data_IF_647934359031
#
_entry.id   IF_647934359031
#
_cell.length_a   1.000
_cell.length_b   1.000
_cell.length_c   1.000
_cell.angle_alpha   90.00
_cell.angle_beta   90.00
_cell.angle_gamma   90.00
#
_symmetry.space_group_name_H-M   'P 1'
#
loop_
_entity.id
_entity.type
_entity.pdbx_description
1 polymer ?
#
# COMPACT_ATOMS: atom_id res chain seq x y z
N UNK A 1 19.25 -12.33 -19.29
CA UNK A 1 18.33 -12.39 -17.75
C UNK A 1 17.53 -11.52 -18.07
N UNK A 2 16.20 -12.70 -18.39
CA UNK A 2 15.01 -12.36 -18.51
C UNK A 2 14.40 -11.78 -17.01
N UNK A 3 14.27 -10.54 -17.03
CA UNK A 3 13.44 -9.90 -16.08
C UNK A 3 11.73 -9.97 -15.95
N UNK A 4 11.40 -10.37 -15.60
CA UNK A 4 9.92 -11.13 -14.91
C UNK A 4 9.04 -9.71 -14.42
N UNK A 5 8.63 -9.05 -15.45
CA UNK A 5 7.32 -7.97 -15.30
C UNK A 5 6.11 -8.84 -14.58
N UNK A 6 5.95 -8.05 -13.18
CA UNK A 6 4.59 -8.25 -12.77
C UNK A 6 3.60 -6.67 -12.69
N UNK A 7 2.40 -7.68 -13.27
CA UNK A 7 1.02 -6.37 -13.32
C UNK A 7 0.64 -6.61 -12.19
N UNK A 8 0.14 -5.33 -11.40
CA UNK A 8 -0.76 -5.43 -10.25
C UNK A 8 -1.44 -5.24 -10.73
N UNK A 9 -3.06 -5.28 -10.16
CA UNK A 9 -4.18 -4.38 -10.68
C UNK A 9 -4.89 -4.23 -9.12
N UNK A 10 -5.10 -2.68 -8.97
CA UNK A 10 -5.43 -1.91 -8.04
C UNK A 10 -6.83 -1.21 -8.24
N UNK A 11 -7.68 -1.25 -6.95
CA UNK A 11 -8.74 -0.45 -6.91
C UNK A 11 -8.84 0.42 -6.14
N UNK A 12 -9.23 1.61 -6.68
CA UNK A 12 -9.18 3.14 -6.21
C UNK A 12 -10.73 4.06 -5.71
N UNK A 13 -10.72 3.80 -4.66
CA UNK A 13 -11.52 4.39 -4.17
C UNK A 13 -12.56 5.84 -4.71
N UNK A 14 -12.66 6.31 -5.34
CA UNK A 14 -12.95 8.20 -5.88
C UNK A 14 -14.16 8.21 -4.76
N UNK A 15 -14.39 8.53 -3.58
CA UNK A 15 -14.86 9.69 -3.11
C UNK A 15 -14.84 11.46 -3.69
N UNK A 16 -16.12 11.22 -4.76
CA UNK A 16 -15.90 12.54 -5.31
C UNK A 16 -17.54 12.86 -5.88
N UNK A 17 -18.10 13.68 -5.49
CA UNK A 17 -19.90 14.24 -5.49
C UNK A 17 -20.38 13.87 -6.63
N UNK A 18 -21.73 13.12 -6.61
CA UNK A 18 -22.21 12.48 -7.65
C UNK A 18 -22.55 13.96 -9.04
N UNK A 19 -21.56 13.45 -9.46
CA UNK A 19 -21.75 14.41 -11.14
C UNK A 19 -22.55 13.12 -11.84
N UNK A 20 -23.82 13.38 -12.17
CA UNK A 20 -24.53 12.46 -13.17
C UNK A 20 -24.03 12.07 -14.32
N UNK A 21 -22.94 11.14 -14.65
CA UNK A 21 -22.69 10.59 -15.83
C UNK A 21 -23.20 8.78 -15.48
N UNK A 22 -24.06 8.74 -16.39
CA UNK A 22 -23.95 6.94 -16.01
C UNK A 22 -22.59 6.42 -16.35
N UNK A 23 -22.14 5.62 -14.78
CA UNK A 23 -21.00 4.67 -14.40
C UNK A 23 -21.62 3.31 -15.48
N UNK A 24 -21.69 3.54 -17.04
CA UNK A 24 -21.01 2.24 -17.14
C UNK A 24 -20.11 0.98 -16.15
N UNK A 25 -20.72 0.44 -15.00
CA UNK A 25 -20.38 -0.46 -14.37
C UNK A 25 -19.82 -1.98 -15.56
N UNK A 26 -18.48 -1.18 -15.53
CA UNK A 26 -17.43 -2.58 -16.07
C UNK A 26 -16.75 -2.43 -14.08
N UNK A 27 -17.52 -3.32 -13.27
CA UNK A 27 -17.03 -3.98 -12.79
C UNK A 27 -15.88 -4.75 -12.36
N UNK A 28 -14.88 -5.11 -13.19
CA UNK A 28 -14.24 -5.52 -13.28
C UNK A 28 -12.34 -5.21 -13.92
N UNK A 29 -12.67 -3.74 -14.62
CA UNK A 29 -11.61 -3.22 -14.71
C UNK A 29 -10.80 -2.42 -14.11
N UNK A 30 -9.88 -2.64 -12.92
CA UNK A 30 -9.05 -1.88 -12.12
C UNK A 30 -8.38 -0.67 -12.62
N UNK A 31 -8.54 0.51 -11.61
CA UNK A 31 -8.01 1.51 -11.98
C UNK A 31 -6.80 2.14 -12.16
N UNK A 32 -5.88 1.42 -11.53
CA UNK A 32 -4.76 1.35 -11.97
C UNK A 32 -4.14 -0.05 -12.32
N UNK A 33 -2.99 0.08 -12.93
CA UNK A 33 -2.22 -0.77 -13.28
C UNK A 33 -1.00 -0.35 -12.57
N UNK A 34 -0.08 -1.33 -11.66
CA UNK A 34 1.42 -1.14 -11.44
C UNK A 34 2.30 -2.44 -11.44
N UNK A 35 3.41 -2.31 -12.81
CA UNK A 35 4.34 -2.99 -13.26
C UNK A 35 5.55 -2.61 -12.33
N UNK A 36 5.77 -3.61 -11.23
CA UNK A 36 7.12 -3.12 -10.16
C UNK A 36 7.52 -4.85 -10.32
N UNK A 37 8.80 -4.96 -10.40
CA UNK A 37 9.72 -5.82 -9.39
C UNK A 37 9.23 -6.30 -8.32
N UNK A 38 9.36 -8.01 -7.76
CA UNK A 38 9.27 -8.12 -6.15
C UNK A 38 9.47 -7.80 -5.55
N UNK A 39 10.96 -7.06 -5.70
CA UNK A 39 11.98 -6.46 -5.09
C UNK A 39 11.49 -5.23 -4.39
N UNK A 40 11.16 -4.05 -5.23
CA UNK A 40 10.32 -3.18 -5.18
C UNK A 40 9.32 -2.82 -3.88
N UNK A 41 8.48 -4.25 -3.84
CA UNK A 41 7.30 -4.42 -3.20
C UNK A 41 7.92 -4.70 -1.46
N UNK A 42 9.31 -4.97 -1.59
CA UNK A 42 9.73 -5.36 -0.28
C UNK A 42 10.59 -4.49 0.02
N UNK A 43 10.89 -3.53 -0.64
CA UNK A 43 11.50 -2.03 -0.72
C UNK A 43 10.35 -1.45 -0.06
N UNK A 44 9.04 -1.13 -0.24
CA UNK A 44 7.96 -0.59 0.02
C UNK A 44 7.65 -1.17 1.56
N UNK A 45 7.65 -2.38 1.60
CA UNK A 45 7.32 -2.81 3.03
C UNK A 45 8.68 -1.99 4.07
N UNK A 46 9.89 -2.07 3.69
CA UNK A 46 11.03 -2.03 4.58
C UNK A 46 10.39 -0.34 4.73
N UNK A 47 10.65 0.42 3.54
CA UNK A 47 10.95 1.78 3.92
C UNK A 47 9.32 2.59 4.47
N UNK A 48 8.09 1.85 4.73
CA UNK A 48 6.86 2.07 5.64
C UNK A 48 7.27 1.60 6.89
N UNK A 49 8.13 0.65 7.19
CA UNK A 49 8.29 -0.12 8.58
C UNK A 49 9.75 0.90 9.37
N UNK A 50 10.18 1.65 8.60
CA UNK A 50 11.48 2.13 9.15
C UNK A 50 10.71 3.56 9.59
N UNK A 51 9.86 4.27 8.52
CA UNK A 51 8.99 5.53 9.41
C UNK A 51 7.39 5.15 10.33
N UNK A 52 7.21 3.99 10.44
CA UNK A 52 6.32 3.37 11.60
C UNK A 52 6.79 2.63 12.69
N UNK A 53 7.70 2.52 12.65
CA UNK A 53 8.68 2.06 14.13
C UNK A 53 9.38 3.32 14.91
N UNK A 54 9.52 4.62 14.29
CA UNK A 54 9.93 5.77 14.60
C UNK A 54 9.19 5.94 16.08
N UNK A 55 9.56 5.91 17.05
CA UNK A 55 9.04 6.44 18.22
C UNK A 55 8.60 7.70 17.94
N UNK A 56 6.97 8.22 18.81
CA UNK A 56 6.80 9.76 19.10
C UNK A 56 7.54 10.67 20.24
N UNK A 57 7.23 11.75 20.24
CA UNK A 57 7.55 12.27 21.45
C UNK A 57 7.46 12.29 22.71
N UNK A 58 6.16 11.43 22.66
CA UNK A 58 5.37 10.81 24.47
C UNK A 58 6.02 9.04 24.52
N UNK A 59 7.29 8.84 23.50
CA UNK A 59 7.23 7.37 23.15
C UNK A 59 6.17 5.99 22.99
N UNK A 60 5.12 6.64 23.01
CA UNK A 60 3.85 6.01 22.67
C UNK A 60 3.79 5.74 20.81
N UNK A 61 3.35 4.52 20.77
CA UNK A 61 2.85 4.32 19.15
C UNK A 61 1.57 4.81 18.20
N UNK A 62 1.48 5.81 17.63
CA UNK A 62 0.17 6.49 17.04
C UNK A 62 -0.78 5.20 16.55
N UNK A 63 -1.87 5.78 16.50
CA UNK A 63 -2.84 4.64 16.10
C UNK A 63 -2.62 4.29 14.41
N UNK A 64 -2.21 4.85 13.79
CA UNK A 64 -1.95 5.29 12.89
C UNK A 64 -0.30 4.21 12.35
N UNK A 65 0.52 4.29 12.89
CA UNK A 65 1.80 4.14 12.91
C UNK A 65 1.70 2.18 13.45
N UNK A 66 0.84 2.00 14.44
CA UNK A 66 0.70 0.77 15.40
C UNK A 66 -0.28 0.17 13.79
N UNK A 67 -1.59 0.48 13.40
CA UNK A 67 -1.42 0.09 12.42
C UNK A 67 -1.24 -0.86 11.46
N UNK A 68 0.18 -0.04 10.59
CA UNK A 68 1.11 -0.40 10.14
C UNK A 68 2.10 -1.39 10.57
N UNK A 69 2.52 -1.61 11.49
CA UNK A 69 3.36 -2.16 12.03
C UNK A 69 2.49 -3.61 12.57
N UNK A 70 1.48 -3.84 13.34
CA UNK A 70 0.46 -4.58 13.02
C UNK A 70 0.63 -5.71 11.68
N UNK A 71 0.39 -4.80 10.84
CA UNK A 71 0.19 -5.81 9.49
C UNK A 71 1.68 -6.60 8.95
N UNK A 72 2.10 -5.09 9.07
CA UNK A 72 3.98 -5.71 8.60
C UNK A 72 4.32 -6.54 9.61
N UNK A 73 4.22 -6.88 10.89
CA UNK A 73 4.63 -7.91 12.17
C UNK A 73 3.84 -9.22 11.46
N UNK A 74 2.37 -9.38 11.35
CA UNK A 74 1.27 -10.44 11.28
C UNK A 74 0.78 -11.08 10.22
N UNK A 75 0.66 -10.54 8.67
CA UNK A 75 0.17 -10.36 7.68
C UNK A 75 1.47 -11.25 7.17
N UNK A 76 0.36 -12.59 6.69
CA UNK A 76 1.40 -13.34 5.54
C UNK A 76 0.98 -13.17 3.99
N UNK A 77 0.39 -11.96 3.59
CA UNK A 77 0.50 -11.52 2.26
C UNK A 77 1.21 -10.73 2.18
N UNK A 78 3.06 -10.38 2.33
CA UNK A 78 4.13 -9.77 2.26
C UNK A 78 5.17 -10.08 1.35
N UNK A 79 5.92 -9.11 1.29
CA UNK A 79 6.93 -9.66 0.00
C UNK A 79 8.28 -10.22 1.04
N UNK A 80 7.91 -11.43 1.45
CA UNK A 80 9.00 -12.61 1.52
C UNK A 80 9.28 -13.18 0.86
N UNK A 81 10.79 -13.06 1.20
CA UNK A 81 11.77 -14.31 0.60
C UNK A 81 10.72 -15.84 0.57
N UNK A 82 10.69 -15.67 1.37
CA UNK A 82 9.48 -17.49 1.56
C UNK A 82 8.37 -17.41 0.55
N UNK A 83 7.68 -16.05 0.57
CA UNK A 83 6.53 -15.75 -0.79
C UNK A 83 7.39 -16.14 -2.26
N UNK A 84 8.43 -15.77 -2.21
CA UNK A 84 9.02 -15.54 -3.38
C UNK A 84 9.60 -16.92 -4.02
N UNK A 85 9.19 -17.53 -3.48
CA UNK A 85 10.44 -19.33 -3.38
C UNK A 85 9.22 -20.13 -3.22
N UNK A 86 7.99 -19.95 -2.95
CA UNK A 86 6.92 -20.95 -2.38
C UNK A 86 5.68 -20.58 -3.20
N UNK A 87 5.97 -19.65 -3.91
CA UNK A 87 4.30 -19.18 -4.61
C UNK A 87 4.63 -19.10 -6.37
N UNK A 88 3.74 -19.52 -7.24
CA UNK A 88 3.54 -19.50 -8.63
C UNK A 88 3.72 -17.61 -8.41
N UNK A 89 3.30 -17.81 -10.33
CA UNK A 89 3.78 -16.01 -10.34
C UNK A 89 2.25 -15.63 -10.67
N UNK A 90 1.44 -16.45 -10.87
CA UNK A 90 -0.65 -15.62 -10.26
C UNK A 90 -0.50 -15.49 -9.12
N UNK A 91 -0.20 -16.41 -8.09
CA UNK A 91 -0.38 -16.47 -6.75
C UNK A 91 0.34 -15.16 -6.11
N UNK A 92 1.53 -14.81 -6.69
CA UNK A 92 2.44 -14.02 -6.31
C UNK A 92 1.51 -12.89 -6.29
N UNK A 93 1.49 -12.39 -7.95
CA UNK A 93 0.72 -11.27 -8.68
C UNK A 93 -0.99 -11.35 -7.37
N UNK A 94 -1.24 -12.38 -6.79
CA UNK A 94 -2.38 -11.75 -6.12
C UNK A 94 -2.01 -11.28 -4.85
N UNK A 95 -1.12 -11.81 -4.08
CA UNK A 95 -0.50 -11.49 -3.51
C UNK A 95 0.26 -10.25 -3.12
N UNK A 96 0.45 -9.25 -4.43
CA UNK A 96 0.77 -8.30 -4.18
C UNK A 96 -0.07 -7.22 -4.23
N UNK A 97 -1.10 -7.32 -5.14
CA UNK A 97 -2.64 -6.92 -5.28
C UNK A 97 -3.38 -7.02 -3.63
N UNK A 98 -3.15 -7.48 -3.11
CA UNK A 98 -3.76 -7.52 -1.79
C UNK A 98 -2.94 -6.79 -0.59
N UNK A 99 -1.30 -6.93 -0.75
CA UNK A 99 -0.88 -6.46 0.16
C UNK A 99 -0.87 -4.44 -0.16
N UNK A 100 -0.48 -4.49 -1.59
CA UNK A 100 -0.86 -3.01 -2.07
C UNK A 100 -2.18 -2.14 -1.88
N UNK A 101 -3.69 -2.93 -1.98
CA UNK A 101 -4.34 -2.67 -1.29
C UNK A 101 -4.74 -2.10 0.13
N UNK A 102 -4.34 -2.97 0.84
CA UNK A 102 -3.87 -2.94 2.49
C UNK A 102 -3.14 -1.69 2.65
N UNK A 103 -2.30 -1.48 2.26
CA UNK A 103 -1.35 -0.55 2.43
C UNK A 103 -1.86 1.37 1.93
N UNK A 104 -2.96 0.87 0.92
CA UNK A 104 -3.67 1.81 0.31
C UNK A 104 -4.76 2.51 1.54
N UNK A 105 -5.31 1.15 1.79
CA UNK A 105 -6.29 1.32 2.68
C UNK A 105 -6.06 1.95 4.28
N UNK A 106 -4.45 1.36 4.38
CA UNK A 106 -3.30 1.93 5.57
C UNK A 106 -3.45 3.43 5.92
N UNK A 107 -3.01 3.81 4.88
CA UNK A 107 -2.54 5.27 4.18
C UNK A 107 -3.78 6.33 4.04
N UNK A 108 -4.78 5.90 3.83
CA UNK A 108 -5.54 6.78 3.18
C UNK A 108 -6.81 6.68 5.50
N UNK A 109 -6.95 6.01 5.73
CA UNK A 109 -7.78 5.87 7.10
C UNK A 109 -8.72 5.49 6.69
N UNK A 110 -9.88 5.06 7.55
CA UNK A 110 -11.21 4.93 7.43
C UNK A 110 -11.84 5.37 7.23
N UNK A 111 -13.23 6.15 7.12
CA UNK A 111 -13.83 7.51 6.54
C UNK A 111 -14.31 7.84 8.11
N UNK A 112 -14.35 6.94 9.39
CA UNK A 112 -14.61 7.33 10.71
C UNK A 112 -13.40 7.23 11.67
N UNK A 113 -12.65 7.14 11.22
CA UNK A 113 -11.52 8.02 12.35
C UNK A 113 -11.16 9.69 12.11
N UNK A 114 -11.48 10.34 13.11
CA UNK A 114 -10.72 11.66 13.41
C UNK A 114 -9.44 11.49 13.24
N UNK A 115 -9.07 12.22 11.97
CA UNK A 115 -7.59 12.82 11.67
C UNK A 115 -7.03 13.42 13.19
N UNK A 116 -6.87 12.59 13.66
CA UNK A 116 -6.07 13.45 15.17
C UNK A 116 -4.81 13.46 13.96
N UNK A 117 -4.47 14.78 13.44
CA UNK A 117 -3.28 14.77 12.87
C UNK A 117 -2.35 15.14 14.11
N UNK A 118 -1.86 13.92 14.52
CA UNK A 118 -0.26 14.32 15.45
C UNK A 118 0.72 14.95 14.20
N UNK A 119 0.59 16.20 14.38
CA UNK A 119 1.28 16.66 13.47
C UNK A 119 2.89 16.50 13.41
N UNK A 120 3.61 16.11 14.61
CA UNK A 120 5.01 15.15 14.98
C UNK A 120 5.13 13.80 14.57
N UNK A 121 4.04 13.59 14.20
CA UNK A 121 4.51 11.63 13.57
C UNK A 121 5.00 11.78 12.56
N UNK A 122 6.00 10.90 11.67
CA UNK A 122 7.29 11.33 10.99
C UNK A 122 6.43 10.16 9.85
N UNK A 123 5.65 9.06 10.70
CA UNK A 123 4.89 8.38 9.98
C UNK A 123 3.59 8.32 8.97
N UNK A 124 3.00 9.33 9.40
CA UNK A 124 2.07 10.34 9.16
C UNK A 124 2.56 11.41 8.19
N UNK A 125 3.34 11.67 8.67
CA UNK A 125 3.80 12.96 7.02
C UNK A 125 4.57 12.02 6.74
N UNK A 126 5.82 11.03 6.39
CA UNK A 126 6.66 10.68 5.30
C UNK A 126 5.39 9.41 4.41
N UNK A 127 4.93 8.29 5.50
CA UNK A 127 4.49 7.23 4.50
C UNK A 127 3.36 7.41 3.68
N UNK A 128 2.54 8.28 3.41
CA UNK A 128 1.74 8.75 2.47
C UNK A 128 2.98 9.20 1.00
N UNK A 129 3.50 9.80 1.33
CA UNK A 129 4.85 10.29 0.18
C UNK A 129 5.32 9.18 -0.42
N UNK A 130 6.03 8.14 0.26
CA UNK A 130 6.57 6.99 -0.20
C UNK A 130 5.60 6.17 -1.21
N UNK A 131 4.25 6.07 -0.30
CA UNK A 131 2.99 5.63 -0.91
C UNK A 131 2.62 5.95 -2.66
N UNK A 132 2.99 7.00 -2.60
CA UNK A 132 2.17 8.19 -4.09
C UNK A 132 3.51 8.02 -4.61
N UNK A 133 4.56 7.98 -4.50
CA UNK A 133 5.75 7.80 -5.07
C UNK A 133 6.21 6.56 -6.09
N UNK A 134 4.88 5.67 -4.82
CA UNK A 134 5.56 3.94 -5.38
C UNK A 134 4.27 3.76 -6.23
N UNK A 135 3.36 4.05 -6.29
CA UNK A 135 2.14 4.23 -7.09
C UNK A 135 2.15 4.93 -8.58
N UNK A 136 2.88 6.05 -8.29
CA UNK A 136 3.17 7.38 -9.40
C UNK A 136 3.62 6.09 -10.36
N UNK A 137 2.81 6.27 -11.67
CA UNK A 137 3.06 5.82 -13.25
C UNK A 137 4.49 6.94 -13.12
N UNK A 138 5.71 5.97 -13.27
CA UNK A 138 7.30 6.29 -14.05
C UNK A 138 6.40 6.39 -15.53
N UNK A 139 6.48 7.83 -16.14
CA UNK A 139 6.33 7.99 -17.74
C UNK A 139 7.41 7.34 -17.92
N UNK A 140 7.76 6.38 -19.07
CA UNK A 140 8.64 6.18 -19.50
C UNK A 140 9.28 7.26 -20.25
#
# INVERSE_FOLDING_TARGET
>A
MRIRKNDVFLEHNTSRIPTNKKASKTANRPDYQLERRFNDFANLRYQVWVYAQRKHQDDCMCNYCSTFMSYIVHSMSQPRLFVKLATGVDMRKKLMATFCNSFLAMTLGGKTESRLRNITCDGYQAIPYVMEHFFRKEET
#
